data_IF_190005535602
#
_entry.id   IF_190005535602
#
_cell.length_a   1.000
_cell.length_b   1.000
_cell.length_c   1.000
_cell.angle_alpha   90.00
_cell.angle_beta   90.00
_cell.angle_gamma   90.00
#
_symmetry.space_group_name_H-M   'P 1'
#
loop_
_entity.id
_entity.type
_entity.pdbx_description
1 polymer ?
#
# COMPACT_ATOMS: atom_id res chain seq x y z
N UNK A 1 15.52 8.57 5.52
CA UNK A 1 15.17 8.10 4.69
C UNK A 1 13.53 8.07 4.01
N UNK A 2 12.79 8.42 5.04
CA UNK A 2 11.31 8.69 4.42
C UNK A 2 11.37 10.11 3.71
N UNK A 3 12.12 11.20 4.32
CA UNK A 3 13.03 12.10 3.05
C UNK A 3 13.23 11.65 1.46
N UNK A 4 13.91 10.79 1.70
CA UNK A 4 14.32 10.05 -0.18
C UNK A 4 13.54 9.71 -0.68
N UNK A 5 12.15 8.91 -0.03
CA UNK A 5 11.31 8.40 -0.84
C UNK A 5 10.17 9.36 -1.20
N UNK A 6 10.03 10.57 -0.75
CA UNK A 6 9.16 11.75 -0.98
C UNK A 6 9.44 12.78 -1.87
N UNK A 7 11.17 12.72 -1.51
CA UNK A 7 12.15 12.91 -2.85
C UNK A 7 11.57 12.77 -4.22
N UNK A 8 12.07 11.61 -4.40
CA UNK A 8 11.89 10.42 -5.15
C UNK A 8 10.16 10.77 -6.10
N UNK A 9 9.32 10.53 -4.96
CA UNK A 9 7.91 10.58 -5.52
C UNK A 9 7.89 12.24 -5.73
N UNK A 10 8.03 13.43 -5.13
CA UNK A 10 7.98 14.95 -5.71
C UNK A 10 9.40 14.98 -7.42
N UNK A 11 9.88 14.36 -7.26
CA UNK A 11 10.64 14.20 -8.78
C UNK A 11 10.03 13.96 -9.61
N UNK A 12 9.49 12.51 -9.98
CA UNK A 12 8.26 11.76 -10.68
C UNK A 12 7.51 12.95 -10.98
N UNK A 13 6.63 13.05 -10.11
CA UNK A 13 5.42 14.14 -10.09
C UNK A 13 6.03 15.12 -10.92
N UNK A 14 6.97 15.53 -10.50
CA UNK A 14 7.37 17.04 -11.48
C UNK A 14 8.00 17.25 -12.89
N UNK A 15 8.69 15.84 -13.00
CA UNK A 15 8.56 15.39 -14.08
C UNK A 15 7.58 14.83 -15.29
N UNK A 16 6.61 14.22 -14.53
CA UNK A 16 4.95 13.83 -15.15
C UNK A 16 4.55 15.34 -15.73
N UNK A 17 4.64 16.32 -14.58
CA UNK A 17 3.92 17.33 -15.06
C UNK A 17 4.76 17.89 -15.99
N UNK A 18 5.63 18.14 -16.22
CA UNK A 18 6.68 19.08 -17.48
C UNK A 18 6.27 18.38 -18.43
N UNK A 19 6.06 17.13 -18.51
CA UNK A 19 5.94 16.28 -19.86
C UNK A 19 4.57 16.84 -20.25
N UNK A 20 3.28 16.27 -19.28
CA UNK A 20 2.07 16.88 -19.68
C UNK A 20 2.05 18.23 -20.38
N UNK A 21 3.07 19.32 -19.82
CA UNK A 21 2.88 20.87 -20.20
C UNK A 21 3.24 20.92 -21.10
N UNK A 22 4.59 20.43 -21.81
CA UNK A 22 4.81 19.94 -23.27
C UNK A 22 3.59 19.69 -24.05
N UNK A 23 3.28 18.65 -24.03
CA UNK A 23 2.51 17.51 -24.26
C UNK A 23 1.29 18.93 -24.85
N UNK A 24 0.60 19.34 -24.09
CA UNK A 24 -0.49 20.23 -24.39
C UNK A 24 -0.02 21.57 -24.96
N UNK A 25 1.21 21.57 -24.66
CA UNK A 25 1.98 23.53 -25.59
C UNK A 25 1.55 22.77 -27.19
N UNK A 26 2.08 21.44 -27.23
CA UNK A 26 2.38 21.21 -28.59
C UNK A 26 0.86 21.05 -29.19
N UNK A 27 -0.05 20.56 -28.19
CA UNK A 27 -1.60 20.27 -28.90
C UNK A 27 -1.97 21.82 -29.34
N UNK A 28 -2.07 22.46 -28.59
CA UNK A 28 -2.57 23.74 -28.32
C UNK A 28 -2.05 24.56 -29.88
N UNK A 29 -0.75 24.46 -29.86
CA UNK A 29 0.04 25.14 -31.53
C UNK A 29 -0.61 24.24 -32.67
N UNK A 30 -1.17 23.17 -32.34
CA UNK A 30 -2.07 22.35 -33.48
C UNK A 30 -3.42 22.97 -34.01
N UNK A 31 -3.54 23.12 -32.67
CA UNK A 31 -5.13 23.67 -32.77
C UNK A 31 -5.01 25.27 -33.31
N UNK A 32 -3.94 25.55 -32.90
CA UNK A 32 -3.80 27.64 -33.23
C UNK A 32 -3.58 27.02 -35.00
N UNK A 33 -2.94 26.80 -35.62
CA UNK A 33 -2.78 26.00 -37.10
C UNK A 33 -3.53 25.88 -37.59
N UNK A 34 -4.87 24.62 -37.27
CA UNK A 34 -6.06 24.32 -37.94
C UNK A 34 -7.05 25.66 -37.34
N UNK A 35 -6.91 26.50 -36.76
CA UNK A 35 -7.77 27.92 -36.84
C UNK A 35 -6.84 28.77 -37.58
N UNK A 36 -5.91 29.03 -37.95
CA UNK A 36 -5.21 29.81 -38.73
C UNK A 36 -5.66 29.38 -39.99
N UNK A 37 -5.70 28.24 -41.04
CA UNK A 37 -6.41 27.46 -41.91
C UNK A 37 -7.58 27.66 -42.10
N UNK A 38 -8.41 27.76 -41.00
CA UNK A 38 -9.87 28.13 -41.10
C UNK A 38 -9.95 29.42 -41.58
N UNK A 39 -9.20 30.10 -41.42
CA UNK A 39 -9.50 31.59 -41.63
C UNK A 39 -8.81 31.75 -43.08
N UNK A 40 -8.66 31.18 -43.38
CA UNK A 40 -7.29 31.10 -45.18
C UNK A 40 -8.43 30.14 -46.17
N UNK A 41 -9.56 29.76 -45.54
CA UNK A 41 -9.86 29.06 -46.57
C UNK A 41 -11.82 29.82 -46.98
N UNK A 42 -12.25 29.55 -48.31
CA UNK A 42 -11.93 30.33 -49.62
C UNK A 42 -13.11 31.17 -49.45
N UNK A 43 -12.87 32.52 -49.19
CA UNK A 43 -14.18 33.26 -50.00
C UNK A 43 -13.86 34.33 -50.64
N UNK A 44 -12.72 34.06 -51.30
CA UNK A 44 -12.31 35.47 -52.39
C UNK A 44 -12.14 35.05 -54.07
N UNK A 45 -13.24 33.55 -54.19
CA UNK A 45 -13.23 33.28 -56.14
C UNK A 45 -14.21 33.65 -56.14
N UNK A 46 -15.08 34.79 -56.08
CA UNK A 46 -16.46 35.53 -56.15
C UNK A 46 -16.15 36.74 -56.93
N UNK A 47 -15.70 36.93 -57.29
CA UNK A 47 -15.45 38.06 -58.51
C UNK A 47 -14.66 38.39 -59.78
N UNK A 48 -14.98 37.21 -60.53
CA UNK A 48 -14.10 37.24 -61.92
C UNK A 48 -15.86 37.66 -62.89
N UNK A 49 -15.70 39.08 -62.96
CA UNK A 49 -17.16 40.21 -63.34
C UNK A 49 -15.90 40.44 -64.49
N UNK A 50 -16.20 40.28 -65.67
CA UNK A 50 -15.97 40.87 -66.95
C UNK A 50 -15.46 42.07 -67.44
N UNK A 51 -14.42 42.64 -66.86
CA UNK A 51 -13.56 44.50 -67.70
C UNK A 51 -12.89 44.03 -68.75
N UNK A 52 -12.88 45.44 -69.77
CA UNK A 52 -12.26 44.73 -70.79
C UNK A 52 -10.63 45.43 -70.89
N UNK A 53 -10.37 44.74 -71.59
CA UNK A 53 -9.22 44.67 -72.67
C UNK A 53 -8.24 45.91 -72.57
N UNK A 54 -6.83 45.92 -72.26
CA UNK A 54 -5.77 46.76 -72.45
C UNK A 54 -5.33 47.69 -71.20
N UNK A 55 -4.74 46.86 -70.07
CA UNK A 55 -3.09 47.50 -69.56
C UNK A 55 -2.38 46.21 -68.76
N UNK A 56 -1.51 46.60 -68.71
CA UNK A 56 -0.62 45.21 -68.07
C UNK A 56 -1.01 45.42 -66.91
N UNK A 57 -1.54 45.11 -66.30
CA UNK A 57 -1.60 44.88 -64.53
C UNK A 57 -0.38 44.31 -64.19
N UNK A 58 0.23 45.31 -63.50
CA UNK A 58 1.03 44.70 -62.23
C UNK A 58 0.58 43.86 -61.68
N UNK A 59 1.22 42.64 -60.99
CA UNK A 59 0.53 41.73 -59.93
C UNK A 59 1.29 42.20 -59.24
N UNK A 60 -0.34 42.54 -58.12
CA UNK A 60 0.37 42.75 -56.26
C UNK A 60 0.95 41.66 -56.17
N UNK A 61 2.29 41.93 -55.78
CA UNK A 61 3.24 41.00 -54.87
C UNK A 61 2.22 40.68 -54.01
N UNK A 62 1.66 38.96 -53.81
CA UNK A 62 0.85 38.51 -52.88
C UNK A 62 1.76 38.33 -51.63
N UNK A 63 2.19 38.81 -50.75
CA UNK A 63 2.99 38.43 -49.67
C UNK A 63 2.22 37.67 -48.79
N UNK A 64 2.15 36.12 -49.62
CA UNK A 64 1.89 34.70 -48.98
C UNK A 64 2.22 34.66 -48.09
N UNK A 65 0.89 35.09 -47.13
CA UNK A 65 1.64 34.48 -45.26
C UNK A 65 2.20 32.97 -45.31
N UNK A 66 2.70 32.53 -45.72
CA UNK A 66 3.70 31.61 -45.30
C UNK A 66 3.04 30.63 -43.61
N UNK A 67 2.66 30.34 -43.98
CA UNK A 67 2.10 29.80 -42.87
C UNK A 67 3.15 28.56 -42.15
N UNK A 68 3.57 28.93 -41.17
CA UNK A 68 4.94 28.18 -40.82
C UNK A 68 4.21 26.63 -40.10
N UNK A 69 4.74 25.42 -41.01
CA UNK A 69 4.31 24.51 -40.23
C UNK A 69 4.82 24.42 -38.86
N UNK A 70 3.77 24.11 -37.47
CA UNK A 70 4.72 24.36 -36.13
C UNK A 70 5.51 23.01 -36.32
N UNK A 71 7.08 23.25 -35.89
CA UNK A 71 7.86 22.15 -35.50
C UNK A 71 7.26 21.64 -34.36
N UNK A 72 7.01 20.45 -33.98
CA UNK A 72 6.30 19.27 -33.41
C UNK A 72 7.62 18.62 -32.52
N UNK A 73 8.26 19.16 -31.40
CA UNK A 73 9.34 18.54 -30.90
C UNK A 73 9.28 17.28 -30.23
N UNK A 74 8.34 16.18 -30.43
CA UNK A 74 7.85 14.76 -29.86
C UNK A 74 9.19 14.20 -29.81
N UNK A 75 10.05 14.58 -29.67
CA UNK A 75 11.51 13.52 -28.93
C UNK A 75 11.36 14.02 -27.77
N UNK A 76 11.61 14.86 -27.36
CA UNK A 76 11.31 15.45 -25.90
C UNK A 76 10.24 14.67 -25.07
N UNK A 77 8.88 14.37 -25.80
CA UNK A 77 8.13 13.83 -24.75
C UNK A 77 8.11 12.13 -25.08
N UNK A 78 8.47 11.80 -26.00
CA UNK A 78 9.25 10.59 -26.46
C UNK A 78 9.92 10.12 -24.77
N UNK A 79 10.92 10.64 -24.99
CA UNK A 79 11.99 10.27 -23.70
C UNK A 79 11.62 10.65 -22.21
N UNK A 80 11.27 12.00 -21.85
CA UNK A 80 11.07 12.39 -20.43
C UNK A 80 8.93 11.54 -20.05
N UNK A 81 8.32 10.82 -21.06
CA UNK A 81 7.38 10.30 -20.29
C UNK A 81 8.07 8.40 -19.43
N UNK A 82 8.66 8.06 -20.34
CA UNK A 82 9.53 6.95 -19.75
C UNK A 82 10.55 7.33 -18.33
N UNK A 83 11.36 8.48 -18.88
CA UNK A 83 12.06 9.10 -17.49
C UNK A 83 11.52 9.23 -16.23
N UNK A 84 10.19 9.75 -16.48
CA UNK A 84 9.64 9.87 -14.95
C UNK A 84 9.02 9.01 -14.06
N UNK A 85 8.59 7.79 -15.16
CA UNK A 85 8.50 6.23 -14.69
C UNK A 85 9.39 5.57 -13.75
N UNK A 86 11.03 5.82 -13.97
CA UNK A 86 11.87 5.41 -13.10
C UNK A 86 11.48 5.69 -11.77
N UNK A 87 11.88 7.39 -11.59
CA UNK A 87 11.88 7.53 -9.85
C UNK A 87 10.94 6.83 -9.31
N UNK A 88 9.58 7.06 -9.80
CA UNK A 88 8.27 6.53 -9.50
C UNK A 88 8.28 4.84 -9.18
N UNK A 89 8.93 4.17 -10.07
CA UNK A 89 9.21 3.06 -9.74
C UNK A 89 9.88 2.81 -8.75
N UNK A 90 11.03 3.16 -8.94
CA UNK A 90 12.07 3.83 -7.54
C UNK A 90 11.76 3.91 -6.14
N UNK A 91 10.80 5.14 -6.05
CA UNK A 91 10.10 5.36 -4.82
C UNK A 91 9.15 4.34 -4.14
N UNK A 92 8.82 3.24 -5.11
CA UNK A 92 7.45 2.14 -4.83
C UNK A 92 8.07 1.13 -4.11
N UNK A 93 9.24 0.81 -4.79
CA UNK A 93 10.50 -0.24 -4.44
C UNK A 93 10.69 0.17 -2.66
N UNK A 94 10.90 1.10 -2.34
CA UNK A 94 11.38 1.18 -0.76
C UNK A 94 10.43 0.84 0.02
N UNK A 95 10.74 -0.45 0.69
CA UNK A 95 9.98 -0.41 1.31
C UNK A 95 10.80 -0.63 3.44
N UNK A 96 10.06 0.06 4.56
CA UNK A 96 10.89 0.47 5.62
C UNK A 96 10.14 -0.44 6.25
N UNK A 97 10.97 -0.84 6.92
CA UNK A 97 10.60 -1.74 8.33
C UNK A 97 11.01 -1.66 9.57
N UNK A 98 9.92 -1.35 10.61
CA UNK A 98 9.82 -0.57 11.72
C UNK A 98 10.94 -1.08 12.99
N UNK A 99 11.61 -0.61 13.69
CA UNK A 99 12.34 -1.53 14.77
C UNK A 99 11.15 -2.34 15.83
N UNK A 100 11.48 -3.31 16.03
CA UNK A 100 10.33 -4.41 16.45
C UNK A 100 9.80 -5.28 15.77
N UNK A 101 10.00 -5.13 14.41
CA UNK A 101 9.24 -5.82 13.23
C UNK A 101 10.31 -6.52 12.45
N UNK A 102 9.64 -7.34 12.06
CA UNK A 102 10.00 -8.55 10.81
C UNK A 102 9.11 -8.21 9.81
N UNK A 103 9.73 -8.30 8.71
CA UNK A 103 8.98 -8.07 7.12
C UNK A 103 9.40 -9.18 6.63
N UNK A 104 8.29 -9.78 5.77
CA UNK A 104 8.33 -11.34 4.49
C UNK A 104 7.73 -10.70 3.69
N UNK A 105 8.78 -11.27 2.69
CA UNK A 105 8.23 -11.06 0.82
C UNK A 105 7.36 -12.06 0.49
N UNK A 106 6.21 -11.79 -0.21
CA UNK A 106 5.22 -12.44 -0.39
C UNK A 106 5.38 -11.61 -2.23
N UNK A 107 5.58 -13.05 -3.16
CA UNK A 107 5.59 -12.47 -4.24
C UNK A 107 4.24 -13.30 -5.11
N UNK A 108 3.67 -12.56 -6.07
CA UNK A 108 3.01 -12.83 -6.59
C UNK A 108 3.02 -14.15 -7.60
N UNK A 109 4.26 -14.29 -8.39
CA UNK A 109 4.31 -15.01 -8.59
C UNK A 109 5.70 -16.60 -8.13
N UNK A 110 6.01 -16.15 -7.22
CA UNK A 110 6.53 -17.41 -6.62
C UNK A 110 6.31 -17.45 -5.32
N UNK A 111 5.07 -17.03 -4.52
CA UNK A 111 4.31 -17.40 -3.14
C UNK A 111 5.27 -16.67 -1.81
N UNK A 112 5.99 -16.97 -0.83
CA UNK A 112 6.47 -16.31 0.50
C UNK A 112 7.44 -16.62 -0.04
N UNK A 113 8.57 -15.61 -0.30
CA UNK A 113 10.09 -15.28 -0.25
C UNK A 113 11.28 -16.19 0.53
N UNK A 114 12.09 -17.04 0.96
CA UNK A 114 12.66 -17.20 2.12
C UNK A 114 13.65 -16.49 2.22
N UNK A 115 13.59 -16.12 3.64
CA UNK A 115 14.40 -15.44 4.12
C UNK A 115 13.58 -13.85 5.13
N UNK A 116 13.89 -13.47 6.17
CA UNK A 116 13.64 -12.48 6.95
C UNK A 116 13.88 -11.43 6.76
N UNK A 117 13.31 -9.93 6.60
CA UNK A 117 13.58 -8.64 6.29
C UNK A 117 13.67 -7.86 7.50
N UNK A 118 15.20 -8.00 8.25
CA UNK A 118 15.27 -7.10 9.41
C UNK A 118 14.99 -5.74 9.56
N UNK A 119 14.58 -5.21 10.64
CA UNK A 119 14.85 -3.49 10.57
C UNK A 119 15.55 -2.65 9.75
N UNK A 120 14.90 -1.90 8.96
CA UNK A 120 15.76 -1.44 8.13
C UNK A 120 15.39 -1.10 7.12
N UNK A 121 15.50 -0.98 5.92
CA UNK A 121 15.39 -0.21 4.46
C UNK A 121 15.79 -1.12 3.17
N UNK A 122 14.63 -1.78 3.04
CA UNK A 122 14.78 -2.90 1.77
C UNK A 122 13.69 -2.17 0.65
N UNK A 123 14.62 -2.93 -0.26
CA UNK A 123 14.29 -2.69 -1.72
C UNK A 123 13.44 -4.08 -2.35
N UNK A 124 12.11 -3.89 -2.47
CA UNK A 124 11.49 -4.60 -2.87
C UNK A 124 10.87 -4.36 -4.72
N UNK A 125 10.54 -5.40 -5.27
CA UNK A 125 10.74 -5.08 -6.65
C UNK A 125 8.50 -4.82 -6.36
N UNK A 126 8.44 -3.35 -6.67
CA UNK A 126 6.71 -2.76 -6.37
C UNK A 126 5.59 -3.63 -7.81
N UNK A 127 4.74 -3.89 -7.35
CA UNK A 127 3.86 -4.47 -8.17
C UNK A 127 3.83 -6.12 -8.29
N UNK A 128 5.39 -6.56 -7.94
CA UNK A 128 5.06 -8.13 -8.11
C UNK A 128 5.59 -8.64 -6.62
N UNK A 129 5.95 -7.79 -5.59
CA UNK A 129 6.29 -8.21 -4.34
C UNK A 129 5.45 -7.71 -3.57
N UNK A 130 4.75 -7.81 -2.17
CA UNK A 130 4.30 -7.30 -1.47
C UNK A 130 4.98 -7.69 -0.11
N UNK A 131 5.40 -6.94 1.02
CA UNK A 131 5.94 -6.93 2.52
C UNK A 131 4.99 -7.10 3.76
N UNK A 132 4.45 -8.34 4.36
CA UNK A 132 3.93 -8.35 5.35
C UNK A 132 4.74 -8.29 6.92
N UNK A 133 4.28 -7.50 7.70
CA UNK A 133 5.06 -6.82 8.95
C UNK A 133 4.55 -7.55 10.09
N UNK A 134 5.34 -8.17 10.82
CA UNK A 134 5.13 -9.31 11.96
C UNK A 134 5.89 -8.45 13.14
N UNK A 135 4.95 -8.29 13.94
CA UNK A 135 5.65 -7.94 15.71
C UNK A 135 6.16 -9.09 16.26
N UNK A 136 7.37 -8.91 15.97
CA UNK A 136 8.41 -9.74 16.55
C UNK A 136 9.21 -9.20 18.17
N UNK A 137 8.48 -8.75 19.18
CA UNK A 137 8.62 -8.13 20.38
C UNK A 137 7.72 -9.38 21.07
N UNK A 138 8.19 -9.26 22.73
CA UNK A 138 6.70 -10.09 23.32
C UNK A 138 6.11 -9.46 23.58
N UNK A 139 5.20 -10.61 23.13
CA UNK A 139 3.65 -10.63 23.11
C UNK A 139 2.76 -11.21 24.10
N UNK A 140 2.01 -10.65 25.10
CA UNK A 140 1.35 -10.95 25.66
C UNK A 140 -0.18 -11.63 25.10
N UNK A 141 -0.88 -12.69 25.92
CA UNK A 141 -2.08 -13.24 25.57
C UNK A 141 -2.45 -13.11 27.09
N UNK A 142 -3.39 -12.59 27.20
CA UNK A 142 -3.96 -12.44 28.82
C UNK A 142 -5.19 -13.17 28.57
N UNK A 143 -5.76 -14.22 29.21
CA UNK A 143 -7.26 -14.98 29.37
C UNK A 143 -7.91 -14.39 31.08
N UNK A 144 -8.79 -13.66 30.65
CA UNK A 144 -9.54 -13.24 32.20
C UNK A 144 -10.64 -14.41 32.10
N UNK A 145 -10.64 -14.93 33.57
CA UNK A 145 -11.97 -15.59 33.78
C UNK A 145 -13.01 -14.20 34.17
N UNK A 146 -14.12 -14.15 33.39
CA UNK A 146 -14.98 -12.88 33.62
C UNK A 146 -15.39 -12.56 34.58
N UNK A 147 -14.81 -12.46 35.82
CA UNK A 147 -15.06 -11.65 37.13
C UNK A 147 -14.52 -10.61 37.77
N UNK A 148 -13.63 -10.20 37.06
CA UNK A 148 -13.26 -8.45 36.92
C UNK A 148 -13.35 -7.50 36.39
N UNK A 149 -15.00 -7.17 36.06
CA UNK A 149 -15.80 -6.77 35.58
C UNK A 149 -16.12 -5.47 36.49
N UNK A 150 -15.65 -5.32 37.97
CA UNK A 150 -16.69 -4.72 39.20
C UNK A 150 -16.48 -3.60 39.12
N UNK A 151 -15.44 -3.11 38.41
CA UNK A 151 -14.85 -1.26 38.40
C UNK A 151 -14.41 -0.95 37.24
N UNK A 152 -15.70 -0.46 36.74
CA UNK A 152 -15.87 0.64 35.78
C UNK A 152 -16.38 1.52 35.96
N UNK A 153 -15.92 2.76 35.57
CA UNK A 153 -16.21 4.08 36.65
C UNK A 153 -17.33 5.13 35.46
N UNK A 154 -17.14 4.01 34.29
CA UNK A 154 -17.91 4.91 33.49
C UNK A 154 -18.43 3.95 31.92
N UNK A 155 -19.41 4.45 31.75
CA UNK A 155 -20.65 3.50 30.46
C UNK A 155 -19.79 3.37 29.42
N UNK A 156 -19.30 4.63 28.82
CA UNK A 156 -18.32 4.31 27.62
C UNK A 156 -17.02 3.49 27.68
N UNK A 157 -16.19 3.35 29.03
CA UNK A 157 -15.28 2.42 28.76
C UNK A 157 -15.79 0.99 29.09
N UNK A 158 -17.14 0.72 29.92
CA UNK A 158 -17.36 -0.74 29.72
C UNK A 158 -18.01 -0.75 28.53
N UNK A 159 -18.68 -0.57 27.74
CA UNK A 159 -19.10 -0.91 26.43
C UNK A 159 -17.80 -1.29 25.68
N UNK A 160 -16.68 -0.39 25.70
CA UNK A 160 -15.04 -0.94 25.43
C UNK A 160 -14.57 -2.24 25.72
N UNK A 161 -14.91 -1.96 27.08
CA UNK A 161 -14.23 -3.04 27.92
C UNK A 161 -14.82 -4.60 27.63
N UNK A 162 -16.39 -4.14 27.20
CA UNK A 162 -17.26 -5.28 27.18
C UNK A 162 -16.95 -6.37 25.46
N UNK A 163 -16.89 -5.12 24.78
CA UNK A 163 -16.45 -5.56 23.34
C UNK A 163 -14.96 -6.46 23.44
N UNK A 164 -14.12 -5.35 24.17
CA UNK A 164 -12.42 -6.68 24.63
C UNK A 164 -12.85 -7.71 25.54
N UNK A 165 -13.83 -7.93 26.18
CA UNK A 165 -14.11 -8.66 27.08
C UNK A 165 -14.70 -9.97 26.55
N UNK A 166 -15.58 -9.81 25.53
CA UNK A 166 -16.04 -10.87 24.25
C UNK A 166 -15.24 -11.73 23.66
N UNK A 167 -13.80 -11.13 23.88
CA UNK A 167 -12.61 -11.90 23.36
C UNK A 167 -12.08 -12.35 24.01
N UNK A 168 -11.92 -12.47 25.64
CA UNK A 168 -11.15 -13.31 26.20
C UNK A 168 -12.48 -14.49 26.97
N UNK A 169 -12.43 -14.87 26.24
CA UNK A 169 -13.02 -16.65 26.47
C UNK A 169 -12.01 -17.14 28.35
N UNK A 170 -12.63 -17.49 28.79
CA UNK A 170 -12.40 -17.39 30.09
C UNK A 170 -11.85 -19.40 30.23
N UNK A 171 -10.81 -19.69 30.20
CA UNK A 171 -10.38 -20.90 29.17
C UNK A 171 -10.98 -21.62 30.79
N UNK A 172 -11.95 -22.36 30.43
CA UNK A 172 -12.53 -23.30 31.62
C UNK A 172 -11.98 -24.83 31.47
N UNK A 173 -11.53 -25.51 32.42
CA UNK A 173 -10.67 -26.83 31.89
C UNK A 173 -11.50 -27.69 33.16
N UNK A 174 -11.70 -28.87 33.15
CA UNK A 174 -11.82 -30.52 34.46
C UNK A 174 -10.54 -30.43 34.93
N UNK A 175 -10.87 -30.59 36.28
CA UNK A 175 -9.92 -31.21 37.24
C UNK A 175 -9.97 -32.69 37.40
N UNK A 176 -9.13 -33.64 37.78
CA UNK A 176 -9.11 -34.73 37.62
C UNK A 176 -10.31 -35.57 38.58
N UNK A 177 -10.82 -34.86 39.64
CA UNK A 177 -12.14 -34.78 40.14
C UNK A 177 -13.33 -34.58 39.43
N UNK A 178 -13.06 -33.61 38.14
CA UNK A 178 -13.97 -33.59 37.32
C UNK A 178 -15.00 -31.83 37.15
N UNK A 179 -13.95 -31.61 38.66
CA UNK A 179 -14.97 -30.47 38.56
C UNK A 179 -14.29 -29.24 37.41
N UNK A 180 -15.36 -28.19 36.89
CA UNK A 180 -15.23 -27.31 36.05
C UNK A 180 -14.53 -26.12 36.64
N UNK A 181 -13.21 -25.79 36.50
CA UNK A 181 -12.44 -24.62 37.01
C UNK A 181 -12.45 -23.28 36.22
N UNK A 182 -12.59 -22.41 36.01
CA UNK A 182 -12.19 -21.10 35.49
C UNK A 182 -10.54 -20.57 35.66
N UNK A 183 -9.83 -20.81 34.58
CA UNK A 183 -8.41 -20.56 34.56
C UNK A 183 -8.09 -18.53 33.76
N UNK A 184 -7.71 -17.83 34.69
CA UNK A 184 -7.02 -16.42 34.34
C UNK A 184 -5.42 -17.31 33.80
N UNK A 185 -5.24 -16.92 32.74
CA UNK A 185 -4.06 -17.42 32.40
C UNK A 185 -3.14 -15.97 31.48
N UNK A 186 -1.61 -15.54 31.79
CA UNK A 186 -1.30 -14.81 30.95
C UNK A 186 0.12 -15.68 30.77
N UNK A 187 0.03 -15.36 28.89
CA UNK A 187 1.20 -16.34 28.18
C UNK A 187 1.71 -15.38 27.60
N UNK A 188 3.12 -15.28 27.67
CA UNK A 188 3.89 -14.48 26.81
C UNK A 188 4.51 -15.48 25.38
N UNK A 189 4.70 -15.22 24.66
CA UNK A 189 5.08 -15.44 23.14
C UNK A 189 6.13 -14.45 22.64
N UNK A 190 6.97 -14.42 21.70
CA UNK A 190 7.42 -13.73 20.58
C UNK A 190 7.60 -15.26 19.44
N UNK A 191 7.39 -14.15 18.21
CA UNK A 191 7.86 -14.78 16.79
C UNK A 191 9.45 -14.71 16.71
N UNK A 192 9.66 -16.08 16.18
CA UNK A 192 11.41 -16.38 15.53
C UNK A 192 11.61 -15.47 14.33
N UNK A 193 12.28 -14.34 14.69
CA UNK A 193 12.90 -13.84 13.25
C UNK A 193 13.33 -14.66 12.06
N UNK A 194 14.07 -15.73 12.38
CA UNK A 194 14.27 -16.77 11.57
C UNK A 194 13.52 -17.91 11.12
N UNK A 195 12.04 -17.99 11.28
CA UNK A 195 11.19 -18.49 10.57
C UNK A 195 9.93 -18.13 10.07
N UNK A 196 9.92 -16.89 10.22
CA UNK A 196 8.67 -16.25 10.01
C UNK A 196 8.60 -16.23 8.46
N UNK A 197 9.06 -16.41 7.93
CA UNK A 197 9.06 -17.05 6.47
C UNK A 197 8.02 -18.52 6.23
N UNK A 198 8.75 -19.44 7.45
CA UNK A 198 8.15 -20.93 7.19
C UNK A 198 6.54 -20.19 8.38
N UNK A 199 6.75 -19.78 9.34
CA UNK A 199 5.28 -19.34 9.92
C UNK A 199 4.16 -18.74 8.90
N UNK A 200 4.80 -17.93 7.81
CA UNK A 200 3.45 -17.11 6.79
C UNK A 200 3.11 -18.28 6.12
N UNK A 201 4.33 -18.92 5.49
CA UNK A 201 3.55 -20.04 4.73
C UNK A 201 2.71 -21.11 4.78
N UNK A 202 3.14 -21.50 6.47
CA UNK A 202 2.35 -22.68 6.55
C UNK A 202 1.11 -22.52 7.81
N UNK A 203 1.51 -21.37 8.96
CA UNK A 203 0.33 -21.21 9.47
C UNK A 203 -0.72 -20.75 9.26
N UNK A 204 -2.28 -20.79 9.47
CA UNK A 204 -2.90 -19.75 9.38
C UNK A 204 -3.30 -18.23 9.85
N UNK A 205 -3.57 -17.42 8.93
CA UNK A 205 -3.18 -16.26 9.47
C UNK A 205 -4.48 -15.36 9.98
N UNK A 206 -4.75 -14.54 10.92
CA UNK A 206 -3.63 -13.90 11.97
C UNK A 206 -3.11 -15.21 13.11
N UNK A 207 -1.49 -15.25 13.02
CA UNK A 207 -1.82 -16.31 13.91
C UNK A 207 -1.82 -16.27 15.53
N UNK A 208 -1.46 -14.68 16.21
CA UNK A 208 -2.36 -14.78 16.96
C UNK A 208 -3.10 -14.67 17.62
N UNK A 209 -4.51 -14.46 16.46
CA UNK A 209 -5.90 -15.10 17.00
C UNK A 209 -6.40 -16.81 16.70
N UNK A 210 -5.48 -17.53 15.35
CA UNK A 210 -6.09 -18.33 14.91
C UNK A 210 -4.95 -19.60 15.60
N UNK A 211 -3.66 -19.58 15.98
CA UNK A 211 -3.37 -20.36 16.61
C UNK A 211 -2.67 -20.91 18.28
N UNK A 212 -2.49 -19.42 18.86
CA UNK A 212 -1.79 -19.06 20.07
C UNK A 212 -3.05 -19.53 21.66
N UNK A 213 -4.36 -19.20 21.27
CA UNK A 213 -5.41 -19.22 22.36
C UNK A 213 -5.66 -20.56 21.79
N UNK A 214 -6.05 -21.48 20.85
CA UNK A 214 -6.38 -22.89 20.79
C UNK A 214 -5.15 -23.65 21.35
N UNK A 215 -3.99 -23.36 21.02
CA UNK A 215 -2.82 -24.27 21.36
C UNK A 215 -2.60 -24.11 22.69
N UNK A 216 -3.14 -22.76 23.36
CA UNK A 216 -2.84 -22.77 24.94
C UNK A 216 -4.24 -23.44 25.56
N UNK A 217 -4.93 -23.67 25.10
CA UNK A 217 -6.09 -24.00 25.80
C UNK A 217 -5.70 -25.40 25.22
N UNK A 218 -5.62 -26.34 24.70
CA UNK A 218 -5.94 -27.41 24.37
C UNK A 218 -3.98 -28.72 25.63
N UNK A 219 -3.44 -27.32 25.58
CA UNK A 219 -2.58 -27.54 26.83
C UNK A 219 -3.15 -27.76 27.93
N UNK A 220 -3.72 -26.99 28.31
CA UNK A 220 -4.37 -27.05 29.88
C UNK A 220 -5.46 -27.69 30.01
N UNK A 221 -5.98 -28.29 28.93
CA UNK A 221 -7.02 -29.11 29.00
C UNK A 221 -6.36 -30.22 28.75
N UNK A 222 -5.41 -30.60 28.18
CA UNK A 222 -4.54 -31.72 28.60
C UNK A 222 -3.94 -32.25 30.13
N UNK A 223 -3.36 -31.12 30.83
CA UNK A 223 -2.66 -30.98 31.72
C UNK A 223 -3.57 -30.84 33.17
N UNK A 224 -4.79 -29.89 33.04
CA UNK A 224 -5.54 -29.98 34.27
C UNK A 224 -5.57 -31.37 34.90
N UNK A 225 -6.76 -32.45 34.06
CA UNK A 225 -7.01 -33.44 34.28
C UNK A 225 -6.04 -34.62 35.31
N UNK A 226 -4.90 -34.42 35.39
CA UNK A 226 -3.41 -34.39 36.23
C UNK A 226 -3.07 -33.99 37.20
N UNK A 227 -4.26 -32.94 37.93
CA UNK A 227 -4.24 -32.57 39.22
C UNK A 227 -5.79 -32.07 39.33
N UNK A 228 -5.74 -32.09 41.30
CA UNK A 228 -6.46 -32.42 42.26
C UNK A 228 -7.04 -30.39 41.86
N UNK A 229 -8.00 -29.79 42.40
CA UNK A 229 -8.55 -28.80 42.51
C UNK A 229 -7.57 -28.24 43.53
N UNK A 230 -7.14 -28.90 44.46
CA UNK A 230 -6.13 -28.83 45.65
C UNK A 230 -5.02 -27.83 45.28
N UNK A 231 -4.37 -28.93 44.27
CA UNK A 231 -3.12 -29.08 43.66
C UNK A 231 -2.88 -27.74 43.04
N UNK A 232 -4.10 -27.77 42.23
CA UNK A 232 -3.43 -26.21 41.27
C UNK A 232 -3.85 -24.76 42.28
N UNK A 233 -4.50 -24.99 43.20
CA UNK A 233 -4.77 -23.75 43.95
C UNK A 233 -3.39 -23.34 44.90
N UNK A 234 -3.05 -24.66 45.53
CA UNK A 234 -2.31 -24.56 46.39
C UNK A 234 -0.76 -24.82 46.60
N UNK A 235 0.02 -25.94 45.33
CA UNK A 235 0.85 -25.95 45.31
C UNK A 235 1.71 -25.76 43.84
N UNK A 236 0.92 -25.72 42.54
CA UNK A 236 0.99 -25.43 41.62
C UNK A 236 1.17 -23.94 41.35
N UNK A 237 0.77 -22.83 41.49
CA UNK A 237 0.65 -21.55 41.74
C UNK A 237 2.05 -20.88 41.05
#
# INVERSE_FOLDING_TARGET
MLFLRYLLLFTGWGLLAAAAINVFKNLYRVVQYHRQLRHIAPGSVSGLSSGPEGAPAELPSTHGATVEKPQLNWTTAKWAFPAAWLPLILAAGIVVVPSGMGGIRVSQTAGTLPGTLYPGVHFVVPMLDSVVLYDIRDQVLTTSSGRDGLEATSEAEAEKREAKNKKADAFTVQSREGLSIGLAITVRYKFDPAKLDFIHANLPQPVEKEIVPPVVSSVFRELAPNYTVREVFATKR
#
